data_IF_932226353146
#
_entry.id   IF_932226353146
#
_cell.length_a   1.000
_cell.length_b   1.000
_cell.length_c   1.000
_cell.angle_alpha   90.00
_cell.angle_beta   90.00
_cell.angle_gamma   90.00
#
_symmetry.space_group_name_H-M   'P 1'
#
loop_
_entity.id
_entity.type
_entity.pdbx_description
1 polymer ?
#
# COMPACT_ATOMS: atom_id res chain seq x y z
N UNK A 1 9.74 -11.71 29.47
CA UNK A 1 10.15 -12.60 28.23
C UNK A 1 11.95 -11.70 28.26
N UNK A 2 12.63 -12.41 27.98
CA UNK A 2 14.15 -12.06 27.63
C UNK A 2 14.03 -12.92 26.44
N UNK A 3 13.88 -11.74 25.59
CA UNK A 3 14.16 -12.34 23.80
C UNK A 3 15.48 -11.14 23.47
N UNK A 4 16.26 -11.38 22.58
CA UNK A 4 17.08 -10.91 22.13
C UNK A 4 16.54 -9.81 21.19
N UNK A 5 16.80 -8.99 20.55
CA UNK A 5 16.72 -8.06 19.66
C UNK A 5 17.51 -7.14 18.45
N UNK A 6 18.12 -7.82 17.38
CA UNK A 6 19.27 -7.08 16.88
C UNK A 6 19.14 -6.17 15.64
N UNK A 7 19.29 -5.26 15.50
CA UNK A 7 18.77 -4.05 14.35
C UNK A 7 19.80 -3.95 13.53
N UNK A 8 20.18 -4.49 12.31
CA UNK A 8 20.47 -4.35 10.80
C UNK A 8 19.98 -3.24 10.23
N UNK A 9 20.34 -2.13 9.55
CA UNK A 9 19.71 -1.08 8.79
C UNK A 9 20.65 -1.31 7.82
N UNK A 10 19.55 -1.68 6.65
CA UNK A 10 19.88 -2.21 5.10
C UNK A 10 19.95 -0.77 4.13
N UNK A 11 20.09 -1.02 3.00
CA UNK A 11 19.86 0.18 2.50
C UNK A 11 18.45 0.65 1.98
N UNK A 12 18.51 1.67 0.90
CA UNK A 12 16.84 2.53 0.79
C UNK A 12 15.33 2.12 2.30
N UNK A 13 16.32 2.86 3.15
CA UNK A 13 15.41 2.97 4.12
C UNK A 13 14.23 1.55 4.80
N UNK A 14 15.29 0.40 4.63
CA UNK A 14 14.83 -0.98 5.41
C UNK A 14 15.95 -1.17 6.94
N UNK A 15 15.23 -1.97 7.29
CA UNK A 15 15.38 -2.36 8.62
C UNK A 15 15.32 -3.91 8.47
N UNK A 16 16.37 -4.77 8.88
CA UNK A 16 16.42 -6.32 9.34
C UNK A 16 16.49 -6.32 10.84
N UNK A 17 15.43 -6.90 11.45
CA UNK A 17 15.09 -7.11 12.96
C UNK A 17 15.87 -8.56 12.57
N UNK A 18 16.82 -9.19 13.90
CA UNK A 18 16.96 -10.85 14.10
C UNK A 18 16.41 -10.57 15.62
N UNK A 19 15.50 -11.86 15.82
CA UNK A 19 14.79 -11.80 16.86
C UNK A 19 15.00 -13.35 17.52
N UNK A 20 15.70 -13.60 18.56
CA UNK A 20 16.05 -14.55 19.03
C UNK A 20 14.93 -14.78 20.28
N UNK A 21 14.39 -16.03 20.45
CA UNK A 21 13.06 -16.25 21.44
C UNK A 21 14.33 -17.56 22.18
N UNK A 22 14.46 -17.25 23.75
CA UNK A 22 14.75 -18.60 24.56
C UNK A 22 13.91 -20.09 23.82
N UNK A 23 14.63 -21.13 24.35
CA UNK A 23 14.71 -22.41 24.23
C UNK A 23 12.91 -22.50 25.13
N UNK A 24 13.03 -22.44 26.44
CA UNK A 24 12.33 -22.68 27.18
C UNK A 24 10.52 -22.14 26.42
N UNK A 25 10.69 -21.11 25.90
CA UNK A 25 9.24 -20.74 24.98
C UNK A 25 9.22 -21.31 24.12
N UNK A 26 9.97 -21.86 22.99
CA UNK A 26 10.10 -22.65 22.10
C UNK A 26 8.75 -23.93 22.51
N UNK A 27 9.57 -24.71 23.88
CA UNK A 27 8.79 -25.81 24.14
C UNK A 27 7.50 -25.33 24.61
N UNK A 28 7.23 -24.50 25.15
CA UNK A 28 5.97 -24.20 25.61
C UNK A 28 5.03 -23.78 23.58
N UNK A 29 5.77 -23.13 23.32
CA UNK A 29 4.87 -23.16 21.84
C UNK A 29 4.43 -24.12 21.07
N UNK A 30 5.58 -25.27 21.26
CA UNK A 30 5.66 -27.07 20.79
C UNK A 30 4.51 -27.66 21.35
N UNK A 31 4.25 -27.17 22.56
CA UNK A 31 3.30 -27.84 23.50
C UNK A 31 1.60 -27.34 22.96
N UNK A 32 1.63 -25.75 22.60
CA UNK A 32 0.50 -25.23 22.51
C UNK A 32 0.40 -26.08 20.89
N UNK A 33 1.02 -25.82 20.00
CA UNK A 33 0.83 -26.64 18.43
C UNK A 33 0.30 -27.36 18.68
N UNK A 34 0.96 -28.96 19.31
CA UNK A 34 0.66 -30.04 19.52
C UNK A 34 -0.76 -29.95 20.33
N UNK A 35 -1.62 -29.22 21.39
CA UNK A 35 -2.66 -29.42 21.84
C UNK A 35 -3.66 -29.06 20.47
N UNK A 36 -3.11 -27.99 19.77
CA UNK A 36 -4.03 -27.25 18.59
C UNK A 36 -4.07 -28.49 17.27
N UNK A 37 -3.21 -28.97 17.02
CA UNK A 37 -2.84 -30.62 16.23
C UNK A 37 -3.80 -31.57 16.50
N UNK A 38 -3.59 -32.19 17.76
CA UNK A 38 -3.34 -33.49 17.91
C UNK A 38 -4.87 -34.00 18.06
N UNK A 39 -6.16 -33.08 17.85
CA UNK A 39 -7.35 -33.98 17.10
C UNK A 39 -6.92 -34.08 15.21
N UNK A 40 -6.16 -33.65 14.56
CA UNK A 40 -6.34 -33.67 13.48
C UNK A 40 -5.54 -34.54 13.12
N UNK A 41 -4.67 -35.00 13.89
CA UNK A 41 -3.72 -36.68 13.43
C UNK A 41 -4.34 -37.63 14.26
N UNK A 42 -4.33 -39.24 13.22
CA UNK A 42 -4.71 -39.75 13.75
C UNK A 42 -3.60 -41.15 13.49
N UNK A 43 -3.39 -41.92 14.87
CA UNK A 43 -2.44 -42.99 14.72
C UNK A 43 -3.12 -44.11 14.98
N UNK A 44 -2.71 -45.55 14.34
CA UNK A 44 -3.47 -46.47 14.55
C UNK A 44 -2.66 -47.40 16.28
N UNK A 45 -3.77 -47.55 16.93
CA UNK A 45 -3.82 -48.21 18.46
C UNK A 45 -4.39 -47.17 19.12
N UNK A 46 -4.36 -45.70 18.74
CA UNK A 46 -4.52 -44.83 19.58
C UNK A 46 -6.14 -43.95 19.49
N UNK A 47 -6.54 -43.80 20.23
CA UNK A 47 -8.15 -42.72 20.11
C UNK A 47 -7.42 -41.05 19.48
N UNK A 48 -8.30 -40.71 18.32
CA UNK A 48 -8.27 -39.44 18.06
C UNK A 48 -7.90 -37.93 19.27
N UNK A 49 -7.18 -37.90 19.22
CA UNK A 49 -6.98 -36.26 19.96
C UNK A 49 -6.07 -37.04 21.34
N UNK A 50 -5.77 -38.41 21.31
CA UNK A 50 -4.92 -39.08 22.70
C UNK A 50 -3.80 -39.58 22.67
N UNK A 51 -3.49 -38.93 21.50
CA UNK A 51 -2.01 -39.74 20.88
C UNK A 51 -1.22 -38.82 21.92
N UNK A 52 0.09 -39.01 22.11
CA UNK A 52 1.21 -38.58 23.31
C UNK A 52 1.89 -37.57 22.30
N UNK A 53 2.18 -36.84 22.26
CA UNK A 53 3.21 -35.52 21.86
C UNK A 53 4.52 -36.24 21.10
N UNK A 54 4.98 -37.43 22.16
CA UNK A 54 5.92 -37.87 21.70
C UNK A 54 6.24 -39.43 20.76
N UNK A 55 4.85 -39.57 21.19
CA UNK A 55 4.87 -40.51 19.92
C UNK A 55 4.11 -40.20 18.58
N UNK A 56 3.80 -38.97 18.70
CA UNK A 56 3.67 -38.36 16.84
C UNK A 56 4.67 -37.71 16.44
N UNK A 57 5.81 -37.49 17.53
CA UNK A 57 7.04 -37.10 17.15
C UNK A 57 8.08 -38.04 16.51
N UNK A 58 7.71 -39.32 17.12
CA UNK A 58 8.83 -40.28 16.50
C UNK A 58 7.92 -41.13 15.58
N UNK A 59 6.52 -40.91 14.85
CA UNK A 59 5.90 -41.34 13.55
C UNK A 59 6.17 -40.22 12.30
N UNK A 60 6.46 -39.14 13.05
CA UNK A 60 6.50 -38.14 11.72
C UNK A 60 7.16 -37.28 11.75
N UNK A 61 8.26 -37.45 12.92
CA UNK A 61 9.45 -36.36 13.05
C UNK A 61 9.22 -35.13 13.64
N UNK A 62 9.91 -34.59 14.61
CA UNK A 62 9.82 -33.75 15.24
C UNK A 62 9.23 -32.50 14.97
N UNK A 63 9.85 -32.18 13.32
CA UNK A 63 9.50 -31.14 12.82
C UNK A 63 7.63 -30.92 12.54
N UNK A 64 6.99 -31.67 12.96
CA UNK A 64 5.32 -32.02 12.78
C UNK A 64 4.80 -31.04 13.22
N UNK A 65 5.47 -30.27 14.59
CA UNK A 65 4.39 -28.95 14.98
C UNK A 65 5.30 -27.54 14.56
N UNK A 66 6.78 -27.62 14.08
CA UNK A 66 7.50 -26.64 14.17
C UNK A 66 6.65 -25.54 13.49
N UNK A 67 6.12 -25.41 12.32
CA UNK A 67 5.22 -24.53 11.54
C UNK A 67 4.18 -23.83 12.32
N UNK A 68 3.49 -24.48 13.21
CA UNK A 68 2.23 -23.98 13.85
C UNK A 68 3.12 -23.31 15.14
N UNK A 69 4.40 -23.97 15.39
CA UNK A 69 4.94 -23.44 16.69
C UNK A 69 5.52 -22.10 16.49
N UNK A 70 6.24 -21.85 15.00
CA UNK A 70 6.85 -21.01 14.61
C UNK A 70 5.77 -19.69 14.62
N UNK A 71 4.81 -20.05 14.11
CA UNK A 71 3.12 -18.85 14.05
C UNK A 71 3.11 -18.41 15.05
N UNK A 72 2.93 -19.22 16.62
CA UNK A 72 2.82 -18.72 17.43
C UNK A 72 3.75 -17.95 18.66
N UNK A 73 4.82 -18.25 17.88
CA UNK A 73 6.21 -17.83 18.31
C UNK A 73 6.48 -16.41 17.96
N UNK A 74 6.29 -16.48 16.60
CA UNK A 74 6.07 -14.77 15.58
C UNK A 74 4.86 -13.95 16.01
N UNK A 75 3.76 -14.23 16.67
CA UNK A 75 2.26 -13.69 16.74
C UNK A 75 3.00 -13.28 18.16
N UNK A 76 3.19 -13.94 19.22
CA UNK A 76 3.67 -13.21 20.20
C UNK A 76 4.74 -12.27 20.71
N UNK A 77 6.17 -12.37 19.64
CA UNK A 77 7.03 -11.74 20.02
C UNK A 77 7.28 -10.58 18.67
N UNK A 78 6.59 -10.62 17.98
CA UNK A 78 7.09 -9.68 17.04
C UNK A 78 6.46 -8.28 17.58
N UNK A 79 5.40 -8.08 18.18
CA UNK A 79 5.36 -6.87 18.41
C UNK A 79 5.95 -6.23 19.63
N UNK A 80 6.57 -6.87 20.71
CA UNK A 80 7.55 -6.41 21.54
C UNK A 80 8.73 -6.37 20.63
N UNK A 81 9.34 -7.28 19.91
CA UNK A 81 10.54 -6.73 19.21
C UNK A 81 10.68 -5.50 18.40
N UNK A 82 9.23 -5.15 18.24
CA UNK A 82 9.15 -3.81 16.87
C UNK A 82 9.23 -2.69 18.20
N UNK A 83 8.73 -2.79 19.56
CA UNK A 83 8.77 -1.55 20.27
C UNK A 83 10.46 -1.72 21.26
N UNK A 84 10.92 -3.12 20.91
CA UNK A 84 12.41 -2.70 21.76
C UNK A 84 13.33 -2.23 20.73
N UNK A 85 13.04 -3.00 18.88
CA UNK A 85 13.91 -2.21 18.27
C UNK A 85 14.04 -0.73 18.31
N UNK A 86 13.04 -0.06 18.55
CA UNK A 86 12.95 1.45 18.58
C UNK A 86 12.82 2.66 16.89
N UNK A 87 12.54 1.67 15.99
CA UNK A 87 12.55 1.84 14.81
C UNK A 87 10.95 2.20 14.58
N UNK A 88 10.59 3.14 13.75
CA UNK A 88 9.38 3.61 13.27
C UNK A 88 9.25 2.87 12.07
N UNK A 89 8.46 1.47 12.16
CA UNK A 89 7.99 0.76 10.83
C UNK A 89 7.12 1.00 10.46
N UNK A 90 6.95 1.30 9.40
CA UNK A 90 6.11 1.63 8.16
C UNK A 90 5.49 0.48 7.50
N UNK A 91 5.88 -0.63 7.40
CA UNK A 91 5.61 -1.90 6.41
C UNK A 91 5.24 -2.80 7.16
N UNK A 92 4.50 -3.80 6.52
CA UNK A 92 4.30 -5.07 7.05
C UNK A 92 5.45 -5.81 6.78
N UNK A 93 6.17 -7.01 7.92
CA UNK A 93 7.68 -7.05 7.67
C UNK A 93 7.24 -8.66 6.37
N UNK A 94 8.32 -8.63 6.18
CA UNK A 94 9.00 -10.10 5.19
C UNK A 94 9.65 -10.52 6.23
N UNK A 95 8.81 -12.09 6.48
CA UNK A 95 9.66 -13.22 7.67
C UNK A 95 10.44 -14.08 7.57
N UNK A 96 11.32 -14.31 7.69
CA UNK A 96 12.14 -15.73 7.49
C UNK A 96 12.88 -16.33 8.41
N UNK A 97 12.53 -17.72 8.68
CA UNK A 97 12.39 -18.68 10.00
C UNK A 97 14.11 -18.96 9.55
N UNK A 98 15.14 -18.49 10.36
CA UNK A 98 16.79 -18.73 10.26
C UNK A 98 16.68 -20.36 11.05
N UNK A 99 16.12 -20.21 12.42
CA UNK A 99 16.31 -21.81 13.23
C UNK A 99 15.00 -22.39 14.10
N UNK A 100 14.68 -22.90 14.04
CA UNK A 100 13.50 -24.01 15.08
C UNK A 100 13.37 -25.02 15.16
N UNK A 101 14.06 -25.61 16.17
CA UNK A 101 14.51 -26.83 16.90
C UNK A 101 13.91 -26.96 18.05
N UNK A 102 13.65 -27.80 18.66
CA UNK A 102 13.32 -28.53 20.16
C UNK A 102 14.50 -28.50 20.68
N UNK A 103 14.58 -27.54 22.17
CA UNK A 103 16.06 -27.32 22.67
C UNK A 103 16.91 -26.64 22.47
N UNK A 104 16.55 -25.69 21.56
CA UNK A 104 17.33 -25.18 21.09
C UNK A 104 16.28 -23.25 20.81
N UNK A 105 17.03 -21.73 21.18
CA UNK A 105 16.50 -21.11 20.96
C UNK A 105 16.01 -20.89 19.38
N UNK A 106 14.68 -20.24 19.30
CA UNK A 106 13.76 -19.85 17.72
C UNK A 106 14.93 -18.76 17.13
N UNK A 107 14.79 -18.89 16.17
CA UNK A 107 15.46 -17.50 15.65
C UNK A 107 14.84 -17.13 13.79
N UNK A 108 14.19 -15.87 14.49
CA UNK A 108 14.10 -15.61 13.05
C UNK A 108 14.44 -13.95 12.91
N UNK A 109 13.94 -14.08 11.06
CA UNK A 109 14.24 -12.35 11.07
C UNK A 109 12.99 -11.77 10.37
N UNK A 110 13.22 -10.38 10.49
CA UNK A 110 11.85 -9.40 9.88
C UNK A 110 12.82 -7.93 9.01
N UNK A 111 12.04 -8.30 7.94
CA UNK A 111 12.94 -7.29 6.93
C UNK A 111 11.49 -5.83 6.76
N UNK A 112 12.16 -5.21 6.82
CA UNK A 112 11.09 -3.69 7.40
C UNK A 112 11.40 -2.66 6.74
N UNK A 113 10.43 -1.49 6.63
CA UNK A 113 10.64 -0.32 5.80
C UNK A 113 10.34 0.43 7.02
N UNK A 114 12.05 1.67 7.39
CA UNK A 114 11.58 2.56 8.14
C UNK A 114 11.27 3.70 8.06
N UNK A 115 10.65 4.47 8.35
CA UNK A 115 11.19 5.88 8.24
C UNK A 115 11.90 6.37 8.37
N UNK A 116 12.36 7.03 7.06
CA UNK A 116 13.63 7.90 7.18
C UNK A 116 13.92 8.86 7.95
N UNK A 117 15.15 9.30 8.52
CA UNK A 117 15.28 10.68 9.44
C UNK A 117 15.40 11.60 8.86
N UNK A 118 14.48 12.88 9.12
CA UNK A 118 15.10 14.16 8.11
C UNK A 118 15.56 14.95 8.88
N UNK A 119 16.88 15.23 8.19
CA UNK A 119 17.85 16.32 8.32
C UNK A 119 17.10 17.63 7.81
N UNK A 120 17.22 18.78 8.99
CA UNK A 120 16.60 20.06 8.46
C UNK A 120 17.51 20.86 7.55
N UNK A 121 17.61 21.12 6.45
CA UNK A 121 18.56 22.61 5.87
C UNK A 121 18.07 23.89 6.67
N UNK A 122 18.91 24.53 5.81
CA UNK A 122 18.95 26.33 6.45
C UNK A 122 17.21 26.61 5.96
N UNK A 123 16.49 26.05 7.29
CA UNK A 123 14.91 26.98 6.72
C UNK A 123 14.75 28.19 7.27
N UNK A 124 15.68 29.13 8.55
CA UNK A 124 15.97 30.34 8.77
C UNK A 124 16.45 31.39 8.04
N UNK A 125 15.73 32.54 7.83
CA UNK A 125 16.70 33.38 6.84
C UNK A 125 16.62 33.39 5.27
N UNK A 126 15.31 32.40 4.70
CA UNK A 126 15.18 32.03 3.50
C UNK A 126 15.07 33.41 3.26
N UNK A 127 15.45 33.98 1.62
CA UNK A 127 14.69 35.13 1.25
C UNK A 127 13.95 34.48 -0.01
N UNK A 128 12.50 35.42 0.35
CA UNK A 128 11.62 35.02 -1.35
C UNK A 128 10.85 36.37 -1.54
N UNK A 129 11.20 36.00 -3.08
CA UNK A 129 10.68 37.61 -4.45
C UNK A 129 8.99 37.53 -2.83
N UNK A 130 8.69 38.66 -3.21
CA UNK A 130 7.55 39.49 -2.32
C UNK A 130 6.57 39.31 -4.02
N UNK A 131 5.79 38.89 -3.82
CA UNK A 131 4.51 38.45 -4.92
C UNK A 131 4.10 40.17 -5.20
N UNK A 132 3.89 40.24 -6.77
CA UNK A 132 3.57 41.66 -6.60
C UNK A 132 2.38 41.74 -6.91
N UNK A 133 1.40 42.61 -6.39
CA UNK A 133 0.16 42.09 -5.99
C UNK A 133 -1.01 44.00 -6.73
N UNK A 134 -0.08 44.17 -7.54
CA UNK A 134 -0.32 45.44 -8.43
C UNK A 134 -1.76 44.32 -9.29
N UNK A 135 -2.67 45.28 -9.63
CA UNK A 135 -3.81 44.99 -10.64
C UNK A 135 -3.37 46.16 -11.50
N UNK A 136 -2.99 45.31 -12.82
CA UNK A 136 -2.82 45.72 -14.19
C UNK A 136 -4.83 46.07 -14.88
N UNK A 137 -4.28 47.32 -15.88
CA UNK A 137 -5.86 47.48 -16.16
C UNK A 137 -6.60 46.21 -17.24
N UNK A 138 -5.28 45.47 -17.92
CA UNK A 138 -5.24 44.20 -18.56
C UNK A 138 -6.01 43.13 -18.02
N UNK A 139 -5.57 43.10 -16.78
CA UNK A 139 -5.91 41.87 -15.89
C UNK A 139 -8.21 42.35 -15.75
N UNK A 140 -8.06 43.72 -15.42
CA UNK A 140 -9.52 44.13 -14.88
C UNK A 140 -10.17 44.51 -15.74
N UNK A 141 -9.83 44.44 -17.66
CA UNK A 141 -10.82 44.12 -19.15
C UNK A 141 -10.65 43.10 -18.79
N UNK A 142 -9.99 41.61 -18.58
CA UNK A 142 -9.76 40.29 -18.92
C UNK A 142 -10.87 40.09 -17.86
N UNK A 143 -11.12 40.26 -16.55
CA UNK A 143 -12.32 39.94 -15.35
C UNK A 143 -13.71 40.32 -16.04
N UNK A 144 -13.75 41.61 -16.29
CA UNK A 144 -14.85 42.17 -16.75
C UNK A 144 -15.22 41.41 -18.05
N UNK A 145 -14.83 40.53 -19.14
CA UNK A 145 -14.69 40.23 -20.20
C UNK A 145 -15.33 38.57 -19.62
N UNK A 146 -14.65 38.18 -18.95
CA UNK A 146 -15.47 37.39 -18.56
C UNK A 146 -16.42 36.95 -17.92
N UNK A 147 -16.94 38.32 -16.73
CA UNK A 147 -18.44 38.24 -16.09
C UNK A 147 -19.22 38.25 -17.34
N UNK A 148 -19.00 39.27 -18.60
CA UNK A 148 -19.80 39.51 -19.54
C UNK A 148 -20.49 38.09 -20.30
N UNK A 149 -19.33 37.37 -20.46
CA UNK A 149 -19.27 36.30 -21.27
C UNK A 149 -20.45 35.25 -19.69
N UNK A 150 -20.21 35.01 -18.76
CA UNK A 150 -20.89 34.36 -17.95
C UNK A 150 -22.42 34.79 -17.95
N UNK A 151 -22.64 36.02 -18.24
CA UNK A 151 -24.01 36.78 -18.20
C UNK A 151 -24.42 37.19 -19.73
N UNK A 152 -23.86 36.18 -20.95
CA UNK A 152 -24.30 36.52 -21.89
C UNK A 152 -25.27 35.31 -22.03
N UNK A 153 -26.61 35.68 -23.42
CA UNK A 153 -27.40 34.79 -23.41
C UNK A 153 -27.21 34.42 -25.25
N UNK A 154 -27.71 33.17 -25.65
CA UNK A 154 -27.55 32.57 -26.93
C UNK A 154 -28.70 33.61 -27.52
N UNK A 155 -28.60 34.29 -28.53
CA UNK A 155 -29.53 34.65 -29.34
C UNK A 155 -29.25 33.78 -31.05
N UNK A 156 -30.58 33.39 -31.75
CA UNK A 156 -30.84 32.74 -32.66
C UNK A 156 -30.35 33.65 -34.14
N UNK A 157 -29.40 33.68 -34.85
CA UNK A 157 -29.17 34.93 -35.89
C UNK A 157 -29.72 34.08 -37.23
N UNK A 158 -30.60 34.50 -37.86
CA UNK A 158 -31.24 33.94 -39.00
C UNK A 158 -30.94 34.93 -40.56
N UNK A 159 -30.29 35.74 -40.48
CA UNK A 159 -30.46 37.01 -41.06
C UNK A 159 -28.68 37.20 -42.02
N UNK A 160 -27.59 36.45 -41.73
CA UNK A 160 -26.79 36.79 -42.04
C UNK A 160 -25.97 34.97 -42.23
N UNK A 161 -24.89 34.79 -43.04
CA UNK A 161 -24.13 33.83 -42.53
C UNK A 161 -23.14 33.54 -41.54
N UNK A 162 -23.13 32.58 -41.23
CA UNK A 162 -21.87 31.88 -40.13
C UNK A 162 -21.03 32.87 -40.06
N UNK A 163 -20.57 33.48 -38.57
CA UNK A 163 -19.41 34.05 -38.55
C UNK A 163 -18.27 33.43 -37.30
N UNK A 164 -17.33 33.78 -36.94
CA UNK A 164 -16.38 33.21 -36.07
C UNK A 164 -16.53 33.43 -34.52
N UNK A 165 -16.90 33.08 -33.72
CA UNK A 165 -17.39 33.09 -32.74
C UNK A 165 -18.59 32.54 -32.63
N UNK A 166 -19.27 32.41 -33.47
CA UNK A 166 -21.20 32.13 -33.60
C UNK A 166 -20.74 30.39 -33.48
N UNK A 167 -21.48 30.11 -32.39
CA UNK A 167 -22.25 28.47 -32.25
C UNK A 167 -23.31 28.36 -33.29
N UNK A 168 -22.87 27.08 -34.40
CA UNK A 168 -23.78 26.64 -35.11
C UNK A 168 -24.07 24.82 -34.80
N UNK A 169 -25.23 24.42 -34.60
CA UNK A 169 -25.54 23.38 -34.04
C UNK A 169 -25.53 22.55 -35.33
N UNK A 170 -25.29 21.42 -35.00
CA UNK A 170 -24.60 20.78 -36.40
C UNK A 170 -24.99 18.87 -36.40
N UNK A 171 -25.32 18.67 -37.32
CA UNK A 171 -25.54 16.94 -37.37
C UNK A 171 -24.12 16.40 -37.91
N UNK A 172 -23.51 15.78 -38.04
CA UNK A 172 -22.26 15.34 -38.58
C UNK A 172 -22.11 13.58 -38.93
N UNK A 173 -21.60 13.30 -39.87
CA UNK A 173 -20.93 11.48 -40.12
C UNK A 173 -19.88 11.73 -40.50
N UNK A 174 -19.03 11.06 -40.21
CA UNK A 174 -17.66 10.45 -40.54
C UNK A 174 -17.77 9.21 -41.90
N UNK A 175 -16.54 9.28 -41.92
CA UNK A 175 -16.28 8.31 -43.21
C UNK A 175 -14.89 8.42 -43.63
N UNK A 176 -14.28 6.85 -43.32
CA UNK A 176 -13.23 6.59 -43.51
C UNK A 176 -12.72 5.52 -45.02
N UNK A 177 -12.37 6.15 -46.10
CA UNK A 177 -12.43 5.24 -47.23
C UNK A 177 -14.06 5.38 -47.64
N UNK A 178 -14.79 5.97 -47.48
CA UNK A 178 -16.13 5.65 -48.05
C UNK A 178 -17.03 4.74 -47.29
N UNK A 179 -16.52 4.52 -46.19
CA UNK A 179 -17.22 4.04 -44.88
C UNK A 179 -17.63 4.33 -43.87
N UNK A 180 -18.82 4.68 -42.58
CA UNK A 180 -19.10 5.23 -41.79
C UNK A 180 -18.10 4.46 -40.84
N UNK A 181 -17.64 4.68 -39.88
CA UNK A 181 -16.74 4.19 -38.71
C UNK A 181 -17.98 4.60 -37.73
N UNK A 182 -17.76 4.01 -36.46
CA UNK A 182 -18.41 3.69 -35.55
C UNK A 182 -17.81 4.72 -34.21
N UNK A 183 -18.78 5.78 -33.53
CA UNK A 183 -18.58 6.95 -33.33
C UNK A 183 -18.20 8.15 -33.96
N UNK A 184 -18.66 8.06 -35.44
CA UNK A 184 -18.09 9.05 -36.46
C UNK A 184 -19.42 9.81 -36.62
N UNK A 185 -20.60 9.91 -36.02
CA UNK A 185 -21.81 10.45 -36.25
C UNK A 185 -22.14 10.85 -34.81
N UNK A 186 -22.47 12.16 -34.71
CA UNK A 186 -23.50 13.24 -33.95
C UNK A 186 -24.25 14.04 -34.36
N UNK A 187 -25.34 14.23 -33.77
CA UNK A 187 -26.73 15.05 -33.71
C UNK A 187 -26.67 15.92 -32.47
N UNK A 188 -27.38 17.30 -33.35
CA UNK A 188 -27.59 18.63 -32.44
C UNK A 188 -26.42 18.81 -31.68
N UNK A 189 -24.71 18.99 -31.94
CA UNK A 189 -23.74 18.78 -31.67
C UNK A 189 -23.25 21.01 -31.69
N UNK A 190 -22.87 21.01 -30.38
CA UNK A 190 -22.80 23.00 -30.68
C UNK A 190 -21.15 22.73 -30.91
N UNK A 191 -21.48 23.43 -32.26
CA UNK A 191 -19.50 23.31 -32.84
C UNK A 191 -19.62 25.26 -32.59
N UNK A 192 -18.72 25.90 -31.85
CA UNK A 192 -18.06 27.24 -32.42
C UNK A 192 -17.47 27.50 -32.92
N UNK A 193 -17.71 28.08 -34.00
CA UNK A 193 -16.98 28.21 -35.22
C UNK A 193 -15.78 29.33 -35.03
N UNK A 194 -14.35 28.57 -35.53
CA UNK A 194 -13.10 29.08 -35.27
C UNK A 194 -12.45 28.52 -34.05
N UNK A 195 -13.36 27.73 -33.33
CA UNK A 195 -12.23 27.17 -32.03
C UNK A 195 -11.55 26.04 -32.81
#
# INVERSE_FOLDING_TARGET
>A
IIMSVQVEKLEKNMAKLTVEVPAEEVEKALQAAYMKEKNKISIPGFRKGKVPRAMIEKMYGAAVFYEEAANILIQDNYAAAMEESKEDIVSRPTIDIVQIESGKPFIFTAEVAVRPEVTLGKYKGVQVTKIDTTVTDEEVEAALEKEQQKNSRTVTVTDRPVANGDTAVIDFEGFVDGVAFEGGKGENYPLTIGS
#
